data_IF_574372252797
#
_entry.id   IF_574372252797
#
_cell.length_a   1.000
_cell.length_b   1.000
_cell.length_c   1.000
_cell.angle_alpha   90.00
_cell.angle_beta   90.00
_cell.angle_gamma   90.00
#
_symmetry.space_group_name_H-M   'P 1'
#
loop_
_entity.id
_entity.type
_entity.pdbx_description
1 polymer ?
#
# COMPACT_ATOMS: atom_id res chain seq x y z
N UNK A 1 -3.47 11.84 10.54
CA UNK A 1 -4.50 11.75 9.53
C UNK A 1 -4.59 10.16 8.80
N UNK A 2 -3.84 10.45 7.61
CA UNK A 2 -3.65 9.32 6.18
C UNK A 2 -2.53 8.39 6.40
N UNK A 3 -1.49 8.10 7.19
CA UNK A 3 -0.57 7.53 8.13
C UNK A 3 -1.40 6.69 8.91
N UNK A 4 -2.43 7.82 9.76
CA UNK A 4 -3.20 6.71 10.67
C UNK A 4 -4.12 5.44 10.11
N UNK A 5 -4.95 5.92 9.32
CA UNK A 5 -5.92 5.25 8.40
C UNK A 5 -5.13 4.23 7.87
N UNK A 6 -3.47 3.93 7.45
CA UNK A 6 -2.97 3.07 7.68
C UNK A 6 -2.46 1.99 8.14
N UNK A 7 -2.20 2.83 9.08
CA UNK A 7 -1.90 1.83 10.53
C UNK A 7 -3.16 0.85 11.09
N UNK A 8 -4.02 1.55 10.53
CA UNK A 8 -5.78 1.07 11.14
C UNK A 8 -6.23 0.01 10.22
N UNK A 9 -5.61 0.40 8.95
CA UNK A 9 -6.17 -0.66 8.15
C UNK A 9 -5.30 -1.96 7.90
N UNK A 10 -3.99 -1.81 8.47
CA UNK A 10 -3.14 -2.40 9.01
C UNK A 10 -3.38 -3.72 9.60
N UNK A 11 -3.33 -3.58 11.00
CA UNK A 11 -4.34 -3.84 12.20
C UNK A 11 -5.55 -4.40 12.02
N UNK A 12 -6.33 -3.80 11.16
CA UNK A 12 -7.75 -4.95 10.76
C UNK A 12 -7.60 -5.79 9.65
N UNK A 13 -6.45 -5.77 8.84
CA UNK A 13 -6.29 -6.59 7.58
C UNK A 13 -5.16 -7.56 8.53
N UNK A 14 -4.77 -7.29 9.27
CA UNK A 14 -3.60 -8.55 9.58
C UNK A 14 -4.38 -9.84 10.50
N UNK A 15 -5.26 -8.95 11.30
CA UNK A 15 -6.44 -9.67 12.02
C UNK A 15 -7.50 -10.65 10.83
N UNK A 16 -7.15 -10.90 9.91
CA UNK A 16 -7.91 -11.35 8.71
C UNK A 16 -7.56 -12.46 8.00
N UNK A 17 -5.27 -12.30 8.27
CA UNK A 17 -4.57 -13.40 7.31
C UNK A 17 -4.44 -14.01 7.50
N UNK A 18 -4.76 -15.12 6.91
CA UNK A 18 -4.36 -16.65 6.99
C UNK A 18 -3.80 -17.36 6.67
N UNK A 19 -2.65 -18.46 7.15
CA UNK A 19 -1.21 -18.95 6.49
C UNK A 19 -0.95 -18.56 4.97
N UNK A 20 -0.68 -17.94 4.32
CA UNK A 20 0.11 -17.50 2.90
C UNK A 20 -0.96 -16.71 2.35
N UNK A 21 -1.69 -15.67 3.28
CA UNK A 21 -2.62 -14.90 3.04
C UNK A 21 -1.51 -13.25 2.46
N UNK A 22 -1.91 -12.61 1.94
CA UNK A 22 -1.51 -11.47 1.74
C UNK A 22 -2.61 -9.56 1.95
N UNK A 23 -1.64 -8.90 2.45
CA UNK A 23 -2.36 -7.17 2.20
C UNK A 23 -1.65 -6.67 1.53
N UNK A 24 -2.51 -6.26 0.15
CA UNK A 24 -1.69 -5.49 -1.07
C UNK A 24 -2.34 -4.13 -0.68
N UNK A 25 -1.05 -3.11 -1.03
CA UNK A 25 -0.96 -1.50 -0.56
C UNK A 25 -0.66 -0.65 -1.86
N UNK A 26 -1.28 -0.32 -2.80
CA UNK A 26 -0.80 0.29 -3.83
C UNK A 26 -0.68 1.69 -3.34
N UNK A 27 0.68 2.23 -3.54
CA UNK A 27 0.91 3.56 -3.20
C UNK A 27 1.85 3.82 -4.00
N UNK A 28 2.04 6.03 -4.55
CA UNK A 28 3.07 6.00 -4.76
C UNK A 28 4.41 6.19 -3.43
N UNK A 29 5.47 6.23 -4.11
CA UNK A 29 6.92 6.16 -3.69
C UNK A 29 7.92 7.04 -3.98
N UNK A 30 7.30 8.35 -5.05
CA UNK A 30 8.44 9.57 -5.23
C UNK A 30 7.84 10.36 -4.19
N UNK A 31 8.65 11.58 -3.98
CA UNK A 31 8.56 12.70 -3.01
C UNK A 31 7.00 13.44 -3.55
N UNK A 32 6.34 13.84 -2.48
CA UNK A 32 6.77 13.59 -0.82
C UNK A 32 5.96 12.49 -0.49
N UNK A 33 5.55 11.43 -1.21
CA UNK A 33 4.32 10.58 -0.70
C UNK A 33 5.53 9.27 -0.24
N UNK A 34 7.10 9.11 -1.01
CA UNK A 34 7.73 8.21 -0.04
C UNK A 34 7.63 8.62 1.63
N UNK A 35 7.67 9.61 1.67
CA UNK A 35 7.56 10.10 3.27
C UNK A 35 6.38 9.17 4.41
N UNK A 36 5.73 8.90 3.45
CA UNK A 36 4.52 7.81 4.18
C UNK A 36 5.35 6.75 5.34
N UNK A 37 6.28 6.40 4.56
CA UNK A 37 7.23 4.83 4.92
C UNK A 37 6.25 4.06 5.01
N UNK A 38 5.60 3.12 4.31
CA UNK A 38 4.47 2.52 4.27
C UNK A 38 4.91 0.93 4.72
N UNK A 39 6.02 1.10 3.96
CA UNK A 39 6.88 -0.40 4.60
C UNK A 39 7.09 -0.45 6.36
N UNK A 40 7.16 0.70 6.64
CA UNK A 40 7.73 0.55 8.13
C UNK A 40 6.57 0.96 9.15
N UNK A 41 5.00 1.28 8.34
CA UNK A 41 3.71 1.06 8.88
C UNK A 41 3.76 -0.19 8.90
N UNK A 42 3.70 -0.99 7.74
CA UNK A 42 3.47 -2.46 8.15
C UNK A 42 3.98 -3.06 9.02
N UNK A 43 5.18 -2.69 9.02
CA UNK A 43 6.40 -3.47 10.16
C UNK A 43 5.85 -3.30 11.93
N UNK A 44 5.39 -2.04 11.49
CA UNK A 44 5.05 -1.61 13.11
C UNK A 44 3.75 -2.26 13.89
N UNK A 45 3.32 -2.97 12.66
CA UNK A 45 1.84 -4.10 12.96
C UNK A 45 2.30 -5.40 12.62
N UNK A 46 3.43 -5.81 12.78
CA UNK A 46 3.90 -7.27 12.65
C UNK A 46 3.65 -7.71 10.99
N UNK A 47 3.66 -6.94 10.62
CA UNK A 47 3.20 -7.59 8.50
C UNK A 47 5.04 -7.32 7.94
N UNK A 48 5.36 -7.87 7.33
CA UNK A 48 6.77 -8.02 6.60
C UNK A 48 6.44 -7.79 4.93
N UNK A 49 7.26 -6.76 4.43
CA UNK A 49 7.55 -7.15 2.73
C UNK A 49 7.87 -8.07 2.15
N UNK A 50 7.13 -8.70 1.45
CA UNK A 50 7.22 -10.30 0.71
C UNK A 50 7.30 -9.65 -0.95
N UNK A 51 6.78 -9.06 -1.47
CA UNK A 51 6.56 -8.11 -2.77
C UNK A 51 6.79 -6.75 -3.09
N UNK A 52 7.66 -6.28 -3.75
CA UNK A 52 6.98 -4.35 -4.25
C UNK A 52 7.52 -4.78 -5.91
N UNK A 53 6.07 -4.54 -6.34
CA UNK A 53 5.57 -4.50 -8.07
C UNK A 53 5.69 -3.15 -8.34
N UNK A 54 5.65 -2.97 -9.52
CA UNK A 54 5.74 -1.97 -10.24
C UNK A 54 3.95 -1.92 -10.61
N UNK A 55 3.36 -0.52 -9.88
CA UNK A 55 1.72 -0.62 -10.46
C UNK A 55 1.80 0.35 -11.90
N UNK A 56 1.39 -1.02 -12.71
CA UNK A 56 0.84 -0.76 -14.08
C UNK A 56 -0.65 -0.63 -14.44
N UNK A 57 -1.09 0.72 -14.47
CA UNK A 57 -2.66 1.56 -14.82
C UNK A 57 -3.18 0.74 -15.75
N UNK A 58 -2.57 -0.12 -16.84
CA UNK A 58 -3.50 -1.00 -17.99
C UNK A 58 -3.51 -1.82 -17.31
N UNK A 59 -3.30 -2.85 -16.19
CA UNK A 59 -3.54 -4.22 -15.27
C UNK A 59 -5.06 -4.01 -14.82
N UNK A 60 -5.37 -2.57 -14.41
CA UNK A 60 -7.11 -2.37 -13.83
C UNK A 60 -7.54 -1.24 -14.61
N UNK A 61 -8.37 -2.39 -15.84
CA UNK A 61 -9.26 -1.71 -16.55
C UNK A 61 -10.66 -0.63 -15.65
N UNK A 62 -10.55 0.42 -15.96
CA UNK A 62 -11.58 1.00 -15.26
C UNK A 62 -11.01 2.24 -14.24
N UNK A 63 -9.39 1.78 -13.52
CA UNK A 63 -8.94 2.60 -13.00
C UNK A 63 -9.17 4.05 -13.70
N UNK A 64 -9.29 5.02 -12.69
CA UNK A 64 -8.82 6.77 -13.09
C UNK A 64 -8.52 7.55 -11.73
N UNK A 65 -7.22 7.74 -12.00
CA UNK A 65 -6.44 8.27 -10.29
C UNK A 65 -7.33 9.55 -10.73
N UNK A 66 -7.57 10.28 -9.41
CA UNK A 66 -8.00 11.40 -9.46
C UNK A 66 -7.75 11.99 -8.04
N UNK A 67 -7.36 13.37 -8.12
CA UNK A 67 -6.96 14.76 -6.79
C UNK A 67 -8.49 14.53 -5.88
N UNK A 68 -8.14 14.24 -4.65
CA UNK A 68 -9.10 14.69 -3.35
C UNK A 68 -9.69 15.82 -3.48
N UNK A 69 -10.54 16.32 -2.08
CA UNK A 69 -10.98 17.55 -1.99
C UNK A 69 -10.03 18.60 -2.44
N UNK A 70 -10.17 20.29 -2.78
CA UNK A 70 -10.23 21.36 -2.72
C UNK A 70 -9.83 21.24 -4.11
N UNK A 71 -8.59 22.49 -4.39
CA UNK A 71 -8.22 22.86 -5.74
C UNK A 71 -7.88 21.76 -6.14
N UNK A 72 -8.57 21.79 -7.68
CA UNK A 72 -8.43 21.37 -8.63
C UNK A 72 -8.88 19.52 -8.21
N UNK A 73 -9.55 19.31 -7.40
CA UNK A 73 -10.61 18.13 -7.08
C UNK A 73 -11.18 17.61 -8.14
N UNK A 74 -11.07 16.29 -8.25
CA UNK A 74 -11.47 15.05 -9.60
C UNK A 74 -10.49 15.13 -10.85
N UNK A 75 -9.57 15.99 -10.40
CA UNK A 75 -8.58 15.91 -11.77
C UNK A 75 -7.50 15.17 -11.65
N UNK A 76 -6.54 14.69 -12.69
CA UNK A 76 -6.02 13.26 -12.63
C UNK A 76 -5.06 14.07 -11.85
N UNK A 77 -3.61 13.25 -11.62
CA UNK A 77 -2.50 13.31 -11.17
C UNK A 77 -1.19 12.25 -12.06
N UNK A 78 -0.15 12.92 -11.87
CA UNK A 78 0.90 12.24 -13.10
C UNK A 78 0.82 11.29 -12.01
N UNK A 79 0.72 9.44 -12.32
CA UNK A 79 1.42 8.61 -11.87
C UNK A 79 2.55 8.03 -12.37
N UNK A 80 3.72 8.60 -11.17
CA UNK A 80 5.16 8.27 -11.11
C UNK A 80 5.88 7.05 -10.79
N UNK A 81 6.33 7.06 -9.58
CA UNK A 81 6.80 5.83 -9.18
C UNK A 81 5.76 5.39 -8.33
N UNK A 82 4.90 4.54 -9.08
CA UNK A 82 3.80 3.88 -8.11
C UNK A 82 4.03 1.96 -8.20
N UNK A 83 3.95 1.97 -6.66
CA UNK A 83 4.32 0.23 -6.38
C UNK A 83 3.28 -0.04 -5.91
N UNK A 84 3.06 -1.18 -6.06
CA UNK A 84 2.22 -2.44 -4.96
C UNK A 84 3.14 -3.30 -4.45
N UNK A 85 2.58 -2.85 -2.69
CA UNK A 85 3.32 -3.52 -1.84
C UNK A 85 2.83 -4.59 -1.26
N UNK A 86 3.19 -5.84 -1.26
CA UNK A 86 2.51 -7.17 -0.84
C UNK A 86 3.05 -7.69 0.62
N UNK A 87 2.56 -7.77 1.42
CA UNK A 87 3.05 -7.82 2.71
C UNK A 87 2.10 -9.16 3.59
N UNK A 88 2.92 -9.88 4.03
CA UNK A 88 2.36 -11.08 4.64
C UNK A 88 2.84 -10.97 6.25
N UNK A 89 2.45 -12.39 6.72
CA UNK A 89 2.78 -12.23 8.33
C UNK A 89 4.51 -12.57 8.64
N UNK A 90 5.10 -12.41 9.54
CA UNK A 90 6.57 -12.56 9.64
C UNK A 90 6.64 -14.09 9.50
N UNK A 91 5.86 -14.90 10.05
CA UNK A 91 5.86 -16.43 10.47
C UNK A 91 6.13 -16.86 9.50
N UNK A 92 5.18 -16.47 7.82
CA UNK A 92 5.41 -16.72 6.55
C UNK A 92 6.81 -16.84 6.09
N UNK A 93 7.83 -16.03 6.61
CA UNK A 93 8.93 -16.02 6.24
C UNK A 93 10.18 -16.80 6.87
N UNK A 94 10.03 -17.20 8.24
CA UNK A 94 10.16 -18.33 8.81
C UNK A 94 10.45 -19.94 8.17
N UNK A 95 9.17 -20.06 8.07
CA UNK A 95 8.73 -21.38 7.31
C UNK A 95 9.09 -21.64 6.02
N UNK A 96 10.18 -21.44 5.74
CA UNK A 96 10.85 -21.43 4.22
C UNK A 96 12.16 -22.26 4.51
#
# INVERSE_FOLDING_TARGET
MHKDLLRAFFTSARELLEEGGEVHVTHRDDSPYNKWKVEELAREKGLVLKEKVVFTKGDYPGYNNKRGSRVRANRMFPLKDCFTFKFSLEMDMVAK
#
